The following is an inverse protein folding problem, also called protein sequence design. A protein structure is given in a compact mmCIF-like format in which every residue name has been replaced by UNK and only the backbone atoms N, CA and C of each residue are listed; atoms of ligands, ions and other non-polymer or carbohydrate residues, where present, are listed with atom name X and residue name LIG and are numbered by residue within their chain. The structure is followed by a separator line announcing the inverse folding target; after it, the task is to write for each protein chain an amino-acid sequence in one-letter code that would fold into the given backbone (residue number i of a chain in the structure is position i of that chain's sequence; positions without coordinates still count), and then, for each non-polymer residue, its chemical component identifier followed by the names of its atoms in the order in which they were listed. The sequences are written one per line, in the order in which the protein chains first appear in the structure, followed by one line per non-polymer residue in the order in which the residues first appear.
data_IF_884156680728
#
_entry.id   IF_884156680728
#
_cell.length_a   1.000
_cell.length_b   1.000
_cell.length_c   1.000
_cell.angle_alpha   90.00
_cell.angle_beta   90.00
_cell.angle_gamma   90.00
#
_symmetry.space_group_name_H-M   'P 1'
#
loop_
_entity.id
_entity.type
_entity.pdbx_description
1 polymer ?
#
# COMPACT_ATOMS: atom_id res chain seq x y z
N UNK A 1 -18.20 -11.02 17.27
CA UNK A 1 -17.97 -10.60 15.76
C UNK A 1 -16.52 -10.95 15.76
N UNK A 2 -16.26 -11.55 14.73
CA UNK A 2 -14.76 -12.24 14.29
C UNK A 2 -13.94 -10.96 13.59
N UNK A 3 -13.31 -10.45 14.20
CA UNK A 3 -12.47 -8.96 13.67
C UNK A 3 -11.65 -9.32 12.18
N UNK A 4 -11.79 -8.92 11.23
CA UNK A 4 -10.92 -9.05 10.09
C UNK A 4 -10.17 -8.39 10.23
N UNK A 5 -8.66 -8.75 10.34
CA UNK A 5 -7.20 -7.86 10.27
C UNK A 5 -7.13 -6.81 8.94
N UNK A 6 -7.47 -5.82 9.32
CA UNK A 6 -6.77 -4.72 8.39
C UNK A 6 -4.97 -4.89 8.23
N UNK A 7 -5.30 -5.08 6.66
CA UNK A 7 -3.41 -5.11 6.16
C UNK A 7 -3.40 -5.09 4.67
N UNK A 8 -3.16 -3.89 4.40
CA UNK A 8 -2.85 -2.71 3.13
C UNK A 8 -1.60 -2.59 3.15
N UNK A 9 -0.69 -2.47 1.63
CA UNK A 9 0.13 -2.24 1.34
C UNK A 9 -0.22 -1.67 0.27
N UNK A 10 0.52 -0.34 -0.36
CA UNK A 10 0.43 0.51 -1.14
C UNK A 10 2.03 0.76 -1.97
N UNK A 11 2.38 -0.12 -2.75
CA UNK A 11 4.24 0.39 -3.54
C UNK A 11 4.42 -0.14 -4.90
N UNK A 12 5.39 0.11 -5.22
CA UNK A 12 5.87 0.06 -6.64
C UNK A 12 5.52 -1.60 -7.23
N UNK A 13 4.97 -1.55 -8.30
CA UNK A 13 5.21 -3.35 -9.07
C UNK A 13 6.53 -4.44 -8.57
N UNK A 14 7.82 -3.12 -8.71
CA UNK A 14 9.10 -3.91 -8.61
C UNK A 14 9.44 -3.91 -6.72
N UNK A 15 8.59 -3.60 -6.10
CA UNK A 15 8.74 -3.55 -4.97
C UNK A 15 8.04 -4.81 -4.15
N UNK A 16 7.09 -4.95 -5.05
CA UNK A 16 6.11 -6.47 -4.60
C UNK A 16 7.29 -7.74 -3.97
N UNK A 17 7.82 -8.24 -4.76
CA UNK A 17 8.98 -9.33 -4.22
C UNK A 17 9.58 -9.04 -3.39
N UNK A 18 10.78 -8.19 -2.74
CA UNK A 18 11.31 -7.49 -2.24
C UNK A 18 10.43 -7.41 -0.64
N UNK A 19 9.01 -7.04 -0.46
CA UNK A 19 7.93 -6.90 0.68
C UNK A 19 8.29 -7.84 1.33
N UNK A 20 7.30 -8.88 0.66
CA UNK A 20 7.29 -10.22 0.91
C UNK A 20 8.56 -10.99 1.67
N UNK A 21 9.78 -10.72 0.78
CA UNK A 21 10.98 -10.81 2.23
C UNK A 21 11.02 -10.04 3.22
N UNK A 22 10.78 -8.89 3.43
CA UNK A 22 10.72 -7.79 4.01
C UNK A 22 10.02 -8.29 5.42
N UNK A 23 8.43 -8.75 4.75
CA UNK A 23 7.47 -8.95 5.68
C UNK A 23 7.35 -10.73 5.48
N UNK A 24 7.57 -11.38 6.11
CA UNK A 24 7.61 -12.95 6.15
C UNK A 24 5.90 -13.64 6.14
N UNK A 25 5.38 -12.53 6.70
CA UNK A 25 3.80 -13.22 7.25
C UNK A 25 2.79 -12.83 6.19
N UNK A 26 3.11 -11.54 5.29
CA UNK A 26 2.12 -10.91 4.24
C UNK A 26 1.61 -11.83 3.51
N UNK A 27 1.95 -13.07 2.98
CA UNK A 27 1.67 -14.01 2.25
C UNK A 27 0.67 -14.57 2.65
N UNK A 28 0.60 -14.77 4.19
CA UNK A 28 -1.22 -15.55 4.59
C UNK A 28 -2.06 -14.32 4.46
N UNK A 29 -1.92 -12.60 4.32
CA UNK A 29 -2.96 -12.07 5.20
C UNK A 29 -3.32 -11.43 3.91
N UNK A 30 -2.14 -11.03 2.65
CA UNK A 30 -3.08 -9.91 1.39
C UNK A 30 -2.54 -10.92 0.03
N UNK A 31 -3.39 -10.13 -0.71
CA UNK A 31 -3.23 -10.83 -1.82
C UNK A 31 -3.33 -9.38 -2.84
N UNK A 32 -2.32 -9.14 -4.22
CA UNK A 32 -2.38 -8.29 -5.59
C UNK A 32 -4.29 -8.22 -5.42
N UNK A 33 -4.81 -7.18 -5.43
CA UNK A 33 -5.89 -6.53 -5.19
C UNK A 33 -6.10 -5.61 -6.48
N UNK A 34 -7.32 -5.30 -6.69
CA UNK A 34 -7.89 -4.66 -8.40
C UNK A 34 -9.03 -3.48 -7.52
N UNK A 35 -7.90 -2.58 -7.15
CA UNK A 35 -8.52 -1.34 -6.97
C UNK A 35 -9.21 -0.98 -7.84
N UNK A 36 -10.78 -0.68 -8.12
CA UNK A 36 -10.50 0.61 -9.32
C UNK A 36 -10.48 1.74 -9.44
N UNK A 37 -10.33 2.19 -8.36
CA UNK A 37 -10.75 3.84 -8.11
C UNK A 37 -8.79 3.99 -8.74
N UNK A 38 -8.13 3.52 -8.21
CA UNK A 38 -6.69 3.81 -8.21
C UNK A 38 -6.27 2.98 -10.05
N UNK A 39 -6.47 2.03 -10.14
CA UNK A 39 -6.67 1.42 -11.74
C UNK A 39 -6.97 2.56 -12.47
N UNK A 40 -8.08 2.92 -12.49
CA UNK A 40 -8.96 4.27 -13.29
C UNK A 40 -7.42 5.56 -13.04
N UNK A 41 -7.48 5.96 -12.03
CA UNK A 41 -6.14 7.09 -12.11
C UNK A 41 -5.45 7.16 -12.94
N UNK A 42 -4.70 5.59 -12.54
CA UNK A 42 -3.37 5.55 -13.15
C UNK A 42 -3.31 5.22 -14.55
N UNK A 43 -4.66 5.45 -15.48
CA UNK A 43 -4.79 5.35 -17.24
C UNK A 43 -3.56 6.26 -17.29
N UNK A 44 -2.77 5.66 -18.61
CA UNK A 44 -1.69 6.51 -19.08
C UNK A 44 -0.46 6.47 -18.12
N UNK A 45 -0.25 6.10 -16.89
CA UNK A 45 1.10 5.80 -16.25
C UNK A 45 1.99 4.86 -16.65
N UNK A 46 3.28 4.88 -16.99
CA UNK A 46 3.71 3.46 -17.78
C UNK A 46 4.17 2.89 -16.24
N UNK A 47 3.91 1.15 -16.79
CA UNK A 47 3.65 0.03 -15.79
C UNK A 47 4.60 -0.24 -14.94
N UNK A 48 5.95 0.44 -15.11
CA UNK A 48 7.04 0.66 -14.05
C UNK A 48 6.76 1.23 -12.93
N UNK A 49 6.29 2.54 -13.18
CA UNK A 49 5.55 3.47 -12.35
C UNK A 49 4.48 3.11 -11.88
N UNK A 50 3.44 2.62 -12.17
CA UNK A 50 2.33 2.49 -11.73
C UNK A 50 2.76 1.62 -10.27
N UNK A 51 1.57 2.27 -9.59
CA UNK A 51 1.58 1.40 -8.12
C UNK A 51 0.68 0.36 -8.18
N UNK A 52 0.99 -0.69 -7.03
CA UNK A 52 0.16 -2.03 -6.58
C UNK A 52 -0.60 -1.90 -5.31
N UNK A 53 -1.72 -2.20 -5.22
CA UNK A 53 -2.10 -2.72 -3.66
C UNK A 53 -2.06 -3.97 -3.43
N UNK A 54 -1.55 -4.44 -2.31
CA UNK A 54 -1.72 -5.65 -2.23
C UNK A 54 -2.64 -5.81 -0.35
N UNK A 55 -3.84 -6.36 -0.46
CA UNK A 55 -4.49 -5.89 0.93
C UNK A 55 -5.37 -7.55 1.27
N UNK A 56 -5.99 -7.41 2.19
CA UNK A 56 -6.91 -8.87 2.49
C UNK A 56 -8.12 -9.32 1.72
N UNK A 57 -8.41 -7.91 0.75
CA UNK A 57 -9.55 -8.31 -0.14
C UNK A 57 -9.63 -7.06 -1.45
N UNK A 58 -10.33 -7.16 -2.81
CA UNK A 58 -10.65 -5.93 -3.37
C UNK A 58 -11.74 -5.02 -2.01
N UNK A 59 -12.54 -5.39 -1.65
CA UNK A 59 -13.42 -5.19 -0.62
C UNK A 59 -12.71 -3.95 0.12
N UNK A 60 -11.76 -4.37 1.19
CA UNK A 60 -10.95 -3.65 1.94
C UNK A 60 -10.32 -2.71 1.34
N UNK A 61 -9.43 -2.57 0.10
CA UNK A 61 -8.82 -1.67 -1.01
C UNK A 61 -9.61 -1.19 -1.35
N UNK A 62 -10.97 -0.93 -2.04
CA UNK A 62 -11.79 0.08 -2.01
C UNK A 62 -12.34 0.62 -1.67
N UNK A 63 -12.86 0.59 0.21
CA UNK A 63 -13.00 1.13 1.25
C UNK A 63 -11.71 2.22 1.63
N UNK A 64 -10.54 1.37 1.24
CA UNK A 64 -9.40 2.51 1.83
C UNK A 64 -9.15 3.40 1.28
N UNK A 65 -9.02 2.90 -0.41
CA UNK A 65 -8.59 3.76 -1.70
C UNK A 65 -9.55 3.89 -2.45
N UNK A 66 -10.57 4.96 -1.81
CA UNK A 66 -11.65 5.63 -2.54
C UNK A 66 -10.87 6.46 -3.67
N UNK A 67 -11.82 7.76 -4.53
CA UNK A 67 -11.28 8.04 -5.47
C UNK A 67 -10.68 9.41 -5.63
N UNK A 68 -10.65 9.54 -4.01
CA UNK A 68 -9.92 11.12 -3.56
C UNK A 68 -8.99 10.84 -3.36
N UNK A 69 -7.92 9.48 -2.61
CA UNK A 69 -7.06 9.00 -2.43
C UNK A 69 -6.20 8.42 -3.42
N UNK A 70 -7.09 7.81 -4.41
CA UNK A 70 -6.40 7.25 -5.81
C UNK A 70 -5.81 8.49 -6.40
N UNK A 71 -6.80 9.81 -6.79
CA UNK A 71 -6.15 10.98 -7.58
C UNK A 71 -4.75 11.34 -7.00
N UNK A 72 -5.05 11.27 -5.29
CA UNK A 72 -3.31 11.51 -4.95
C UNK A 72 -2.47 10.70 -4.48
N UNK A 73 -2.55 9.40 -5.13
CA UNK A 73 -1.71 8.41 -5.16
C UNK A 73 -1.06 8.57 -7.32
N UNK A 74 -2.21 8.76 -7.56
CA UNK A 74 -1.84 9.33 -8.86
C UNK A 74 -1.11 10.10 -9.20
N UNK A 75 -0.97 11.28 -8.77
CA UNK A 75 -0.60 12.27 -8.40
C UNK A 75 0.91 12.47 -7.88
N UNK A 76 0.89 12.07 -6.88
CA UNK A 76 2.41 11.91 -6.23
C UNK A 76 3.05 11.09 -5.88
N UNK A 77 2.24 9.70 -6.06
CA UNK A 77 2.53 8.18 -5.89
C UNK A 77 4.26 7.82 -6.34
N UNK A 78 4.97 8.71 -7.57
CA UNK A 78 5.93 8.56 -7.83
C UNK A 78 7.32 8.44 -7.04
N UNK A 79 6.87 9.70 -5.54
CA UNK A 79 8.09 9.61 -4.46
C UNK A 79 7.69 8.80 -3.70
N UNK A 80 6.34 8.08 -3.66
CA UNK A 80 6.01 6.94 -2.16
C UNK A 80 6.53 6.01 -3.03
N UNK A 81 7.53 5.08 -1.69
CA UNK A 81 8.03 3.81 -2.11
C UNK A 81 7.31 2.61 -1.62
N UNK A 82 6.36 3.05 -0.34
CA UNK A 82 5.57 2.27 -0.07
C UNK A 82 4.80 3.02 1.25
N UNK A 83 3.58 2.38 1.23
CA UNK A 83 2.92 2.83 2.42
C UNK A 83 2.04 1.76 3.22
N UNK A 84 2.53 1.61 3.92
CA UNK A 84 1.37 0.00 5.06
C UNK A 84 0.71 0.41 5.99
N UNK A 85 -0.18 -0.02 6.12
CA UNK A 85 -1.59 0.10 7.26
C UNK A 85 -1.94 -0.95 7.49
N UNK A 86 -1.76 -1.21 8.48
CA UNK A 86 -2.32 -2.51 9.63
C UNK A 86 -2.42 -2.48 11.24
N UNK A 87 -3.24 -3.00 11.43
CA UNK A 87 -3.76 -3.78 12.85
C UNK A 87 -3.48 -4.53 13.60
N UNK A 88 -2.36 -5.40 12.57
CA UNK A 88 -1.68 -6.51 13.10
C UNK A 88 -0.32 -6.24 14.17
N UNK A 89 0.13 -6.99 14.89
CA UNK A 89 1.35 -6.91 16.50
C UNK A 89 2.11 -7.08 15.13
N UNK A 90 2.72 -6.19 14.12
CA UNK A 90 3.39 -6.48 13.66
C UNK A 90 5.00 -5.22 13.92
N UNK A 91 4.48 -3.87 14.38
CA UNK A 91 4.95 -3.17 14.80
C UNK A 91 5.80 -2.76 15.53
N UNK A 92 4.89 -3.34 17.12
CA UNK A 92 5.59 -3.52 18.32
C UNK A 92 5.02 -4.04 19.26
N UNK A 93 5.89 -5.17 19.59
CA UNK A 93 5.47 -5.97 20.93
C UNK A 93 4.58 -5.32 22.47
N UNK A 94 4.55 -3.82 22.28
CA UNK A 94 4.49 -3.20 23.29
C UNK A 94 2.83 -2.31 23.31
N UNK A 95 2.05 -2.78 22.04
CA UNK A 95 0.97 -1.69 21.44
C UNK A 95 0.12 -2.43 21.34
N UNK A 96 -1.66 -2.37 22.14
CA UNK A 96 -2.56 -3.48 22.44
C UNK A 96 -2.99 -3.79 20.45
N UNK A 97 -3.46 -4.99 20.76
CA UNK A 97 -4.37 -5.33 19.68
C UNK A 97 -5.51 -4.37 19.34
N UNK A 98 -5.67 -3.88 18.22
CA UNK A 98 -6.82 -2.67 18.08
C UNK A 98 -5.95 -1.13 17.58
N UNK A 99 -5.40 -1.77 17.51
CA UNK A 99 -4.44 -0.14 17.28
C UNK A 99 -4.12 -0.39 15.55
N UNK A 100 -4.69 0.77 14.85
CA UNK A 100 -4.36 0.85 13.49
C UNK A 100 -3.32 1.42 12.91
N UNK A 101 -1.98 0.98 12.48
CA UNK A 101 -0.65 1.53 12.37
C UNK A 101 -0.54 2.00 11.04
N UNK A 102 0.29 3.17 10.40
CA UNK A 102 0.46 3.53 9.64
C UNK A 102 1.59 3.80 9.29
N UNK A 103 2.51 2.90 8.26
CA UNK A 103 4.02 4.14 8.11
C UNK A 103 4.22 3.93 6.60
N UNK A 104 4.71 4.67 5.97
CA UNK A 104 5.11 5.50 4.64
C UNK A 104 6.42 5.58 4.89
N UNK A 105 6.65 5.13 3.53
CA UNK A 105 8.53 5.45 3.30
C UNK A 105 8.61 5.88 1.91
N UNK A 106 8.85 7.47 1.87
CA UNK A 106 8.90 8.86 0.96
C UNK A 106 10.44 8.64 0.76
N UNK A 107 10.56 8.77 -0.89
CA UNK A 107 11.49 8.87 -1.21
C UNK A 107 11.86 10.14 -1.86
N UNK A 108 12.58 11.15 -1.27
CA UNK A 108 13.24 12.82 -1.52
C UNK A 108 14.44 12.62 -2.57
N UNK A 109 14.27 12.61 -3.19
CA UNK A 109 15.47 13.11 -4.50
C UNK A 109 15.75 14.27 -4.54
N UNK A 110 17.00 14.77 -4.20
CA UNK A 110 17.43 16.44 -4.79
C UNK A 110 17.75 16.21 -6.43
N UNK A 111 16.37 17.16 -6.78
CA UNK A 111 16.61 17.90 -8.42
C UNK A 111 18.74 18.12 -7.95
N UNK A 112 19.28 17.43 -8.92
CA UNK A 112 20.57 17.93 -9.57
C UNK A 112 20.17 19.09 -10.82
N UNK A 113 19.77 20.27 -10.74
CA UNK A 113 19.55 20.69 -11.67
C UNK A 113 20.67 20.72 -12.81
N UNK A 114 20.32 20.09 -14.10
CA UNK A 114 21.45 20.29 -15.23
C UNK A 114 20.74 20.99 -15.99
#
# INVERSE_FOLDING_TARGET
MTHNPIELLVLKKKSVKPSFQSFEYLDKFVTQTQNKHLTEAQKGTKASESLVVLAESDEASNFIIDKTVADVLAKYGDVLMDLHITDQKTYSKQVPMNQLYMKARIQITENDEQ
#
